data_IF_042850333031
#
_entry.id   IF_042850333031
#
_cell.length_a   1.000
_cell.length_b   1.000
_cell.length_c   1.000
_cell.angle_alpha   90.00
_cell.angle_beta   90.00
_cell.angle_gamma   90.00
#
_symmetry.space_group_name_H-M   'P 1'
#
loop_
_entity.id
_entity.type
_entity.pdbx_description
1 polymer ?
#
# COMPACT_ATOMS: atom_id res chain seq x y z
N UNK A 1 13.07 22.31 3.34
CA UNK A 1 11.82 22.66 3.18
C UNK A 1 11.50 21.74 2.08
N UNK A 2 10.12 21.20 2.17
CA UNK A 2 9.22 20.17 0.61
C UNK A 2 8.13 21.67 -0.02
N UNK A 3 7.98 21.15 -0.89
CA UNK A 3 7.19 21.91 -1.46
C UNK A 3 6.05 20.46 -2.10
N UNK A 4 4.81 20.81 -2.38
CA UNK A 4 4.12 19.80 -3.11
C UNK A 4 2.96 19.83 -3.37
N UNK A 5 2.27 19.48 -4.47
CA UNK A 5 1.18 20.20 -5.80
C UNK A 5 0.39 20.37 -5.33
N UNK A 6 -0.31 19.64 -3.96
CA UNK A 6 -1.53 20.15 -3.25
C UNK A 6 -1.13 20.58 -2.30
N UNK A 7 -0.24 21.61 -1.83
CA UNK A 7 0.15 22.76 -0.86
C UNK A 7 0.58 21.80 0.57
N UNK A 8 0.42 22.62 1.56
CA UNK A 8 1.13 22.24 2.89
C UNK A 8 0.66 21.23 3.23
N UNK A 9 -0.87 20.86 3.21
CA UNK A 9 -1.46 19.72 3.96
C UNK A 9 -0.92 18.19 3.35
N UNK A 10 -0.35 18.16 2.12
CA UNK A 10 -0.27 17.15 1.70
C UNK A 10 1.34 16.85 2.14
N UNK A 11 2.20 18.24 1.85
CA UNK A 11 3.17 17.95 2.45
C UNK A 11 3.32 17.18 4.16
N UNK A 12 2.64 17.66 4.97
CA UNK A 12 2.49 17.09 5.73
C UNK A 12 1.91 15.93 6.34
N UNK A 13 1.01 15.39 5.40
CA UNK A 13 0.68 14.12 5.33
C UNK A 13 1.67 13.02 4.89
N UNK A 14 2.44 13.44 4.09
CA UNK A 14 3.30 13.02 3.48
C UNK A 14 4.60 12.75 4.57
N UNK A 15 4.68 13.55 5.48
CA UNK A 15 5.86 13.85 6.68
C UNK A 15 5.03 12.80 8.04
N UNK A 16 4.12 13.05 8.21
CA UNK A 16 3.52 12.37 9.22
C UNK A 16 3.82 10.64 8.65
N UNK A 17 3.14 10.06 7.21
CA UNK A 17 3.45 8.80 7.26
C UNK A 17 4.46 8.29 7.29
N UNK A 18 5.44 9.17 6.56
CA UNK A 18 7.15 9.03 6.48
C UNK A 18 7.69 8.40 8.07
N UNK A 19 7.02 9.27 8.89
CA UNK A 19 7.16 9.47 10.79
C UNK A 19 6.35 8.07 11.01
N UNK A 20 5.34 7.18 10.70
CA UNK A 20 4.72 6.30 10.55
C UNK A 20 5.32 4.71 10.35
N UNK A 21 6.30 4.98 8.80
CA UNK A 21 7.20 4.12 8.37
C UNK A 21 8.10 4.03 9.33
N UNK A 22 8.43 4.58 9.62
CA UNK A 22 9.51 4.86 10.53
C UNK A 22 9.86 4.23 12.20
N UNK A 23 8.50 4.65 12.49
CA UNK A 23 8.46 4.27 14.05
C UNK A 23 7.44 3.30 14.06
N UNK A 24 6.93 2.83 13.55
CA UNK A 24 6.18 1.61 13.39
C UNK A 24 6.68 0.30 12.56
N UNK A 25 6.23 -0.69 13.29
CA UNK A 25 7.29 -2.09 13.12
C UNK A 25 5.87 -3.44 12.62
N UNK A 26 6.02 -4.31 12.38
CA UNK A 26 4.85 -5.48 12.30
C UNK A 26 3.94 -5.30 11.22
N UNK A 27 4.34 -4.16 10.68
CA UNK A 27 2.90 -4.32 9.36
C UNK A 27 1.90 -2.96 10.03
N UNK A 28 1.45 -2.98 11.37
CA UNK A 28 0.88 -1.49 11.71
C UNK A 28 1.09 -0.31 11.06
N UNK A 29 2.02 -0.22 10.50
CA UNK A 29 2.30 0.99 9.70
C UNK A 29 1.71 1.00 8.84
N UNK A 30 1.53 0.00 7.67
CA UNK A 30 0.63 0.36 6.28
C UNK A 30 -0.89 0.49 6.68
N UNK A 31 -1.42 -0.65 7.83
CA UNK A 31 -2.52 -0.40 8.35
C UNK A 31 -3.26 1.06 8.99
N UNK A 32 -2.33 1.87 9.33
CA UNK A 32 -2.31 3.05 9.87
C UNK A 32 -2.35 3.87 8.53
N UNK A 33 -1.69 3.94 7.78
CA UNK A 33 -0.74 4.97 6.55
C UNK A 33 -2.66 4.60 5.53
N UNK A 34 -2.91 3.12 5.50
CA UNK A 34 -4.15 3.15 4.67
C UNK A 34 -5.37 3.42 5.14
N UNK A 35 -5.80 3.54 6.75
CA UNK A 35 -6.88 3.72 7.61
C UNK A 35 -6.55 5.79 6.90
N UNK A 36 -5.57 6.07 7.24
CA UNK A 36 -5.52 7.86 7.02
C UNK A 36 -5.88 8.28 5.47
N UNK A 37 -5.20 7.43 4.35
CA UNK A 37 -5.54 7.60 2.95
C UNK A 37 -6.88 6.96 2.54
N UNK A 38 -7.54 6.64 3.51
CA UNK A 38 -8.89 5.91 3.10
C UNK A 38 -10.31 7.26 3.69
N UNK A 39 -9.33 8.46 4.13
CA UNK A 39 -10.18 9.81 4.80
C UNK A 39 -10.50 10.70 4.54
N UNK A 40 -11.51 11.03 4.16
CA UNK A 40 -11.66 12.73 3.16
C UNK A 40 -10.40 13.73 3.74
N UNK A 41 -9.57 13.84 4.80
CA UNK A 41 -8.65 14.12 5.37
C UNK A 41 -7.62 13.53 5.76
N UNK A 42 -6.87 13.02 5.02
CA UNK A 42 -5.39 12.09 5.29
C UNK A 42 -4.89 12.50 6.99
N UNK A 43 -4.70 14.04 7.29
CA UNK A 43 -3.90 15.11 8.29
C UNK A 43 -4.75 14.87 9.61
N UNK A 44 -5.89 15.15 9.30
CA UNK A 44 -7.14 14.55 10.41
C UNK A 44 -7.52 13.31 11.29
N UNK A 45 -7.32 12.45 9.89
CA UNK A 45 -7.45 11.30 10.35
C UNK A 45 -6.22 10.78 11.07
N UNK A 46 -5.35 11.03 11.08
CA UNK A 46 -3.82 10.49 11.15
C UNK A 46 -3.84 9.76 12.75
N UNK A 47 -4.71 10.56 13.59
CA UNK A 47 -4.38 10.76 15.34
C UNK A 47 -5.49 9.36 15.37
N UNK A 48 -6.47 9.20 15.21
CA UNK A 48 -7.33 8.05 15.13
C UNK A 48 -7.43 6.85 14.77
N UNK A 49 -6.45 6.74 13.62
CA UNK A 49 -6.24 5.67 12.57
C UNK A 49 -4.92 5.45 13.24
N UNK A 50 -3.98 5.79 14.16
CA UNK A 50 -2.99 5.34 14.87
C UNK A 50 -3.41 4.72 16.19
N UNK A 51 -4.51 5.23 16.59
CA UNK A 51 -4.66 5.06 18.04
C UNK A 51 -5.87 3.43 17.55
N UNK A 52 -6.46 3.91 16.83
CA UNK A 52 -7.09 2.00 16.09
C UNK A 52 -6.13 1.27 15.84
N UNK A 53 -4.91 1.23 15.13
CA UNK A 53 -3.87 0.39 15.20
C UNK A 53 -2.61 0.14 15.86
N UNK A 54 -2.74 0.88 16.19
CA UNK A 54 -0.94 0.74 17.70
C UNK A 54 -1.37 1.76 18.57
N UNK A 55 -2.67 1.54 19.48
CA UNK A 55 -2.86 2.17 20.43
C UNK A 55 -1.50 2.08 21.64
N UNK A 56 -0.60 1.59 21.51
CA UNK A 56 0.77 1.73 22.28
C UNK A 56 1.49 2.95 21.73
N UNK A 57 1.47 3.43 20.74
CA UNK A 57 2.45 4.48 20.30
C UNK A 57 1.64 5.58 20.25
N UNK A 58 2.22 6.97 20.88
CA UNK A 58 1.69 8.28 21.45
C UNK A 58 1.32 8.87 19.83
N UNK A 59 0.85 9.44 19.34
CA UNK A 59 0.43 10.48 18.55
C UNK A 59 1.69 11.69 18.69
N UNK A 60 1.79 11.90 19.72
CA UNK A 60 2.58 13.17 19.97
C UNK A 60 3.96 12.99 19.64
N UNK A 61 4.37 11.28 19.84
CA UNK A 61 5.43 10.42 18.92
C UNK A 61 5.86 10.70 17.39
N UNK A 62 4.87 10.75 17.37
CA UNK A 62 4.63 10.71 15.38
C UNK A 62 5.03 12.20 15.06
N UNK A 63 3.71 13.24 15.70
CA UNK A 63 4.18 14.79 15.57
C UNK A 63 5.47 15.44 15.50
N UNK A 64 6.42 14.79 16.79
CA UNK A 64 7.67 15.30 17.70
C UNK A 64 8.49 14.75 16.03
N UNK A 65 8.33 13.53 15.24
CA UNK A 65 9.18 13.02 14.08
C UNK A 65 8.81 14.24 12.99
N UNK A 66 7.20 14.47 12.60
CA UNK A 66 6.94 14.85 11.61
C UNK A 66 7.26 16.79 11.35
N UNK A 67 7.52 17.73 13.03
CA UNK A 67 7.85 18.51 13.17
C UNK A 67 9.19 19.07 13.05
N UNK A 68 10.06 17.89 13.55
CA UNK A 68 11.31 17.86 13.65
C UNK A 68 12.67 17.36 12.30
N UNK A 69 13.50 17.49 12.97
CA UNK A 69 14.39 17.10 11.85
C UNK A 69 15.02 15.40 11.57
N UNK A 70 14.14 14.84 12.79
CA UNK A 70 13.86 13.18 12.10
C UNK A 70 12.82 12.81 11.03
N UNK A 71 12.25 13.82 10.54
CA UNK A 71 10.69 13.95 9.87
C UNK A 71 11.60 14.52 8.54
N UNK A 72 12.07 15.59 8.32
CA UNK A 72 13.27 16.28 7.41
C UNK A 72 13.96 15.74 7.33
N UNK A 73 14.70 14.98 7.57
CA UNK A 73 16.28 13.86 7.07
C UNK A 73 15.04 12.50 6.59
N UNK A 74 14.27 11.81 7.32
CA UNK A 74 13.66 10.90 6.31
C UNK A 74 12.50 11.20 4.94
N UNK A 75 12.22 12.52 4.66
CA UNK A 75 11.83 13.03 3.52
C UNK A 75 13.00 13.08 2.70
N UNK A 76 13.95 13.53 3.50
CA UNK A 76 14.79 13.68 2.22
C UNK A 76 15.20 12.81 1.70
N UNK A 77 15.48 11.49 2.60
CA UNK A 77 16.04 9.91 2.48
C UNK A 77 15.09 9.68 0.96
N UNK A 78 13.52 9.85 1.24
CA UNK A 78 12.58 9.29 0.25
C UNK A 78 12.62 10.26 -0.66
N UNK A 79 12.79 11.78 -1.46
CA UNK A 79 13.08 12.56 -1.94
C UNK A 79 14.36 11.76 -3.38
N UNK A 80 15.53 11.32 -2.03
CA UNK A 80 16.51 11.05 -3.05
C UNK A 80 16.18 9.61 -3.93
N UNK A 81 15.19 8.92 -3.03
CA UNK A 81 15.02 7.20 -3.60
C UNK A 81 13.89 7.83 -4.68
N UNK A 82 13.53 8.41 -4.34
CA UNK A 82 12.38 9.14 -5.90
C UNK A 82 13.18 9.47 -6.91
N UNK A 83 13.66 10.38 -7.12
CA UNK A 83 14.81 10.76 -7.61
C UNK A 83 15.95 10.08 -8.39
N UNK A 84 16.13 8.77 -7.65
CA UNK A 84 16.84 7.85 -8.43
C UNK A 84 16.26 6.75 -9.20
N UNK A 85 15.12 6.76 -9.43
CA UNK A 85 14.32 6.07 -10.03
C UNK A 85 14.75 6.23 -11.52
N UNK A 86 14.93 5.13 -12.08
CA UNK A 86 14.93 4.59 -13.58
C UNK A 86 14.23 3.88 -13.89
N UNK A 87 13.39 4.38 -15.07
CA UNK A 87 13.16 5.29 -15.69
C UNK A 87 12.53 6.15 -14.39
N UNK A 88 12.88 7.86 -14.56
CA UNK A 88 12.38 8.69 -13.62
C UNK A 88 10.74 8.99 -13.83
N UNK A 89 10.31 8.73 -12.98
CA UNK A 89 8.96 8.62 -12.71
C UNK A 89 7.90 10.23 -13.54
N UNK A 90 7.19 9.88 -13.99
CA UNK A 90 6.24 11.03 -15.09
C UNK A 90 4.90 10.92 -14.45
N UNK A 91 4.64 10.60 -12.98
CA UNK A 91 3.14 10.83 -13.06
C UNK A 91 3.65 9.44 -11.48
N UNK A 92 2.14 10.11 -10.42
CA UNK A 92 2.11 9.25 -9.62
C UNK A 92 0.77 8.64 -9.54
N UNK A 93 0.32 7.48 -8.91
CA UNK A 93 1.55 6.32 -8.25
C UNK A 93 2.32 5.99 -9.48
N UNK A 94 3.50 5.26 -9.18
CA UNK A 94 4.47 4.89 -9.95
C UNK A 94 5.07 3.88 -9.17
N UNK A 95 4.64 2.58 -9.68
CA UNK A 95 5.26 1.12 -9.07
C UNK A 95 5.94 0.24 -9.60
N UNK A 96 7.10 0.08 -9.45
CA UNK A 96 8.42 -0.46 -9.18
C UNK A 96 8.23 -2.11 -8.84
N UNK A 97 8.23 -3.00 -9.74
CA UNK A 97 7.87 -4.52 -9.26
C UNK A 97 9.74 -5.13 -9.54
N UNK A 98 10.68 -5.49 -8.57
CA UNK A 98 11.81 -6.21 -8.12
C UNK A 98 12.93 -4.94 -8.77
N UNK A 99 12.69 -3.42 -8.44
CA UNK A 99 13.59 -2.64 -8.73
C UNK A 99 13.20 -2.13 -10.76
N UNK A 100 12.41 -2.41 -11.60
CA UNK A 100 11.76 -2.66 -12.82
C UNK A 100 10.77 -1.54 -12.68
N UNK A 101 10.95 -0.94 -13.88
CA UNK A 101 9.44 -0.46 -13.83
C UNK A 101 8.36 -0.31 -15.34
N UNK A 102 7.71 -0.50 -16.08
CA UNK A 102 7.05 -0.75 -16.93
C UNK A 102 5.76 -0.39 -17.48
N UNK A 103 4.81 0.48 -18.04
CA UNK A 103 3.80 0.44 -18.24
C UNK A 103 2.88 -1.25 -17.88
N UNK A 104 3.36 -1.69 -18.58
CA UNK A 104 2.88 -3.31 -18.54
C UNK A 104 2.52 -3.67 -16.64
N UNK A 105 3.57 -3.45 -16.15
CA UNK A 105 3.67 -3.92 -14.61
C UNK A 105 2.84 -3.12 -13.82
N UNK A 106 3.04 -1.80 -14.36
CA UNK A 106 2.10 -0.56 -13.56
C UNK A 106 0.36 -1.10 -14.00
N UNK A 107 0.18 -1.13 -15.29
CA UNK A 107 -1.08 -1.95 -15.57
C UNK A 107 -1.31 -3.07 -14.49
N UNK A 108 -1.03 -3.73 -14.68
CA UNK A 108 -1.10 -5.10 -13.59
C UNK A 108 -1.50 -5.55 -12.59
N UNK A 109 -0.23 -4.11 -11.79
CA UNK A 109 -0.36 -3.90 -10.23
C UNK A 109 -1.41 -2.71 -9.61
N UNK A 110 -2.31 -2.32 -10.74
CA UNK A 110 -2.94 -0.73 -10.48
C UNK A 110 -4.56 -2.01 -10.92
N UNK A 111 -4.45 -3.08 -11.58
CA UNK A 111 -5.52 -3.75 -11.97
C UNK A 111 -5.53 -4.93 -10.66
N UNK A 112 -4.93 -5.33 -10.08
CA UNK A 112 -4.14 -6.22 -8.94
C UNK A 112 -2.90 -6.61 -8.48
N UNK A 113 -2.44 -5.97 -7.64
CA UNK A 113 -1.18 -6.31 -7.05
C UNK A 113 -1.75 -8.09 -6.88
N UNK A 114 -2.25 -8.00 -5.74
CA UNK A 114 -1.93 -9.59 -5.87
C UNK A 114 -2.06 -10.70 -6.55
N UNK A 115 -2.70 -10.34 -8.19
CA UNK A 115 -2.42 -11.05 -9.19
C UNK A 115 -1.21 -11.43 -9.68
N UNK A 116 -0.66 -9.78 -9.61
CA UNK A 116 0.70 -9.81 -10.11
C UNK A 116 1.89 -10.75 -9.55
N UNK A 117 1.90 -10.17 -8.17
CA UNK A 117 2.85 -10.98 -6.72
C UNK A 117 2.72 -12.37 -7.24
N UNK A 118 1.31 -12.82 -7.72
CA UNK A 118 1.04 -14.53 -7.31
C UNK A 118 1.78 -14.94 -8.82
N UNK A 119 1.88 -14.19 -9.67
CA UNK A 119 2.66 -14.72 -11.02
C UNK A 119 3.59 -14.60 -11.07
N UNK A 120 4.55 -13.80 -9.87
CA UNK A 120 5.95 -13.39 -9.82
C UNK A 120 6.51 -14.60 -8.78
N UNK A 121 5.48 -14.86 -7.99
CA UNK A 121 6.44 -15.57 -6.93
C UNK A 121 5.04 -16.67 -6.09
N UNK A 122 5.62 -18.33 -6.66
CA UNK A 122 4.80 -19.37 -5.67
C UNK A 122 6.07 -19.98 -5.43
N UNK A 123 5.62 -20.56 -4.02
CA UNK A 123 3.92 -20.86 -3.45
C UNK A 123 3.32 -20.42 -2.28
N UNK A 124 2.26 -19.61 -2.81
CA UNK A 124 1.80 -19.25 -1.14
C UNK A 124 0.43 -20.25 -1.31
N UNK A 125 -0.20 -20.41 -0.26
CA UNK A 125 -2.08 -21.21 0.33
C UNK A 125 -2.51 -19.76 -0.43
N UNK A 126 -2.71 -18.52 -0.78
CA UNK A 126 -3.26 -17.75 -0.92
C UNK A 126 -3.28 -17.39 -2.19
N UNK A 127 -1.90 -17.68 -2.87
CA UNK A 127 -2.35 -17.50 -4.75
C UNK A 127 -2.77 -18.72 -5.57
N UNK A 128 -2.58 -19.85 -4.84
CA UNK A 128 -2.88 -21.04 -5.26
C UNK A 128 -4.51 -21.11 -4.93
N UNK A 129 -5.09 -20.87 -3.85
CA UNK A 129 -6.95 -20.44 -3.88
C UNK A 129 -7.37 -19.56 -5.41
N UNK A 130 -6.40 -18.39 -5.46
CA UNK A 130 -7.19 -18.04 -7.06
C UNK A 130 -6.92 -18.58 -8.08
N UNK A 131 -6.17 -19.32 -8.01
CA UNK A 131 -5.76 -20.29 -9.38
C UNK A 131 -6.62 -20.93 -9.29
N UNK A 132 -7.14 -21.81 -8.08
CA UNK A 132 -8.14 -22.43 -8.62
C UNK A 132 -9.53 -22.15 -8.91
N UNK A 133 -9.80 -20.72 -7.79
CA UNK A 133 -10.75 -19.66 -8.33
C UNK A 133 -10.86 -19.31 -9.80
N UNK A 134 -9.78 -19.22 -10.46
CA UNK A 134 -9.71 -18.43 -12.03
C UNK A 134 -9.96 -20.14 -12.99
N UNK A 135 -9.47 -20.84 -12.71
CA UNK A 135 -9.59 -22.00 -13.51
C UNK A 135 -10.91 -22.61 -13.13
N UNK A 136 -11.89 -22.37 -12.40
CA UNK A 136 -13.18 -23.00 -11.54
C UNK A 136 -14.23 -21.68 -12.41
N UNK A 137 -13.68 -20.50 -12.60
CA UNK A 137 -14.98 -19.49 -13.41
C UNK A 137 -14.13 -19.73 -14.99
N UNK A 138 -13.22 -20.40 -15.72
CA UNK A 138 -12.84 -20.24 -16.67
C UNK A 138 -13.74 -21.88 -17.29
N UNK A 139 -13.41 -22.96 -16.57
CA UNK A 139 -14.67 -24.14 -16.60
C UNK A 139 -15.38 -23.52 -16.84
N UNK A 140 -16.48 -22.86 -15.89
CA UNK A 140 -17.73 -22.85 -15.84
C UNK A 140 -18.11 -21.88 -17.20
N UNK A 141 -17.25 -21.02 -17.64
CA UNK A 141 -17.80 -20.35 -18.58
C UNK A 141 -17.36 -20.98 -19.93
N UNK A 142 -16.87 -21.86 -20.36
CA UNK A 142 -16.83 -23.10 -21.43
C UNK A 142 -17.54 -23.80 -21.37
N UNK A 143 -18.20 -23.97 -20.43
CA UNK A 143 -19.36 -25.48 -20.15
C UNK A 143 -20.49 -24.88 -19.33
N UNK A 144 -21.35 -23.34 -19.67
CA UNK A 144 -22.73 -23.49 -19.42
C UNK A 144 -23.59 -23.63 -19.60
N UNK A 145 -24.63 -24.67 -19.64
CA UNK A 145 -25.75 -24.54 -19.92
C UNK A 145 -26.70 -23.64 -18.81
N UNK A 146 -27.78 -23.28 -19.02
CA UNK A 146 -28.79 -22.24 -18.48
C UNK A 146 -29.50 -23.27 -17.71
N UNK A 147 -28.71 -23.22 -16.06
CA UNK A 147 -29.67 -22.76 -14.38
C UNK A 147 -29.23 -23.26 -13.71
N UNK A 148 -29.17 -22.74 -12.67
CA UNK A 148 -28.76 -22.54 -11.37
C UNK A 148 -27.80 -23.25 -10.16
N UNK A 149 -27.25 -23.28 -9.68
CA UNK A 149 -27.99 -22.44 -8.40
C UNK A 149 -26.39 -21.43 -7.28
N UNK A 150 -26.94 -20.50 -6.71
CA UNK A 150 -25.72 -19.60 -6.27
C UNK A 150 -24.84 -20.35 -4.95
N UNK A 151 -23.72 -20.65 -4.70
CA UNK A 151 -22.78 -20.79 -3.18
C UNK A 151 -22.71 -19.80 -2.94
N UNK A 152 -22.98 -19.78 -1.41
CA UNK A 152 -22.79 -18.64 0.13
C UNK A 152 -21.50 -18.95 0.42
N UNK A 153 -20.41 -18.35 0.78
CA UNK A 153 -19.45 -19.03 1.76
C UNK A 153 -19.31 -17.46 2.33
N UNK A 154 -19.31 -17.21 3.72
CA UNK A 154 -18.35 -16.79 4.69
C UNK A 154 -16.96 -16.91 4.73
N UNK A 155 -16.36 -16.35 4.81
CA UNK A 155 -14.71 -16.70 5.39
C UNK A 155 -14.40 -15.61 6.31
N UNK A 156 -13.55 -16.19 7.58
CA UNK A 156 -13.19 -15.03 8.54
C UNK A 156 -11.79 -14.79 8.26
N UNK A 157 -11.11 -13.35 8.24
CA UNK A 157 -10.17 -12.92 8.43
C UNK A 157 -8.49 -14.16 8.57
N UNK A 158 -7.79 -13.41 7.49
CA UNK A 158 -6.17 -13.81 7.10
C UNK A 158 -5.33 -13.14 7.48
N UNK A 159 -4.34 -12.70 8.86
CA UNK A 159 -3.47 -11.80 8.93
C UNK A 159 -2.58 -12.12 7.78
N UNK A 160 -1.69 -11.51 7.07
CA UNK A 160 -0.36 -11.46 5.96
C UNK A 160 0.52 -10.97 6.70
N UNK A 161 1.74 -12.05 7.15
CA UNK A 161 2.63 -11.30 7.32
C UNK A 161 3.98 -11.08 6.17
N UNK A 162 4.00 -10.04 5.39
CA UNK A 162 5.46 -9.85 5.21
C UNK A 162 5.46 -8.77 4.13
N UNK A 163 6.60 -7.66 4.86
CA UNK A 163 6.96 -6.59 4.35
C UNK A 163 6.97 -6.06 2.72
N UNK A 164 6.24 -5.81 1.89
CA UNK A 164 6.65 -4.99 0.83
C UNK A 164 7.49 -3.83 0.73
N UNK A 165 8.73 -3.85 0.87
CA UNK A 165 9.61 -2.63 1.08
C UNK A 165 9.55 -2.47 -0.46
N UNK A 166 8.56 -0.89 -0.88
CA UNK A 166 9.36 -0.19 -1.52
C UNK A 166 7.91 0.03 -2.70
N UNK A 167 6.65 0.35 -2.38
CA UNK A 167 5.84 0.89 -2.86
C UNK A 167 5.60 2.12 -2.39
N UNK A 168 6.37 3.11 -3.44
CA UNK A 168 6.87 4.32 -2.91
C UNK A 168 5.47 5.27 -2.56
N UNK A 169 4.87 5.69 -1.41
CA UNK A 169 3.54 6.39 -1.09
C UNK A 169 4.56 7.90 -0.92
N UNK A 170 4.18 8.35 -2.14
CA UNK A 170 4.38 9.95 -2.13
C UNK A 170 3.81 10.05 -3.16
N UNK A 171 2.32 10.69 -2.94
CA UNK A 171 1.80 11.77 -4.02
C UNK A 171 2.15 12.64 -4.06
#
# INVERSE_FOLDING_TARGET
>A
QFTCQHGSDECLGNMIETCVLNKLKGGAQYVVIFCMEAADDVVKAAESCLALFSPETRFDDIMACANGDEGNQLMHQNAKKTDALQPQHEYVPWITVNGEHTDDLQKKAMGSLFQLVCSLYTPSAACNEQIKRKQLKQFNTTNAPSGLPKFNRNFSSVQITQPLHGASIFS
#
